data_IF_134914101768
#
_entry.id   IF_134914101768
#
_cell.length_a   1.000
_cell.length_b   1.000
_cell.length_c   1.000
_cell.angle_alpha   90.00
_cell.angle_beta   90.00
_cell.angle_gamma   90.00
#
_symmetry.space_group_name_H-M   'P 1'
#
loop_
_entity.id
_entity.type
_entity.pdbx_description
1 polymer ?
#
# COMPACT_ATOMS: atom_id res chain seq x y z
N UNK A 1 -8.27 -2.23 8.70
CA UNK A 1 -8.37 -3.51 7.90
C UNK A 1 -8.65 -4.67 8.48
N UNK A 2 -8.86 -5.56 8.17
CA UNK A 2 -9.06 -6.52 8.57
C UNK A 2 -8.58 -7.59 7.08
N UNK A 3 -8.15 -9.32 7.50
CA UNK A 3 -7.94 -10.01 6.75
C UNK A 3 -8.37 -11.29 7.10
N UNK A 4 -9.36 -11.86 6.30
CA UNK A 4 -10.03 -13.36 6.21
C UNK A 4 -9.25 -14.02 5.44
N UNK A 5 -9.58 -15.63 5.27
CA UNK A 5 -9.40 -16.36 4.98
C UNK A 5 -10.49 -17.90 5.94
N UNK A 6 -11.38 -18.54 4.37
CA UNK A 6 -12.08 -19.12 4.68
C UNK A 6 -13.19 -18.54 5.48
N UNK A 7 -13.65 -17.63 5.75
CA UNK A 7 -14.60 -17.04 6.85
C UNK A 7 -13.92 -16.87 8.28
N UNK A 8 -12.46 -16.77 8.37
CA UNK A 8 -12.17 -16.93 10.10
C UNK A 8 -10.94 -15.51 10.06
N UNK A 9 -11.15 -14.79 11.42
CA UNK A 9 -10.34 -13.95 10.97
C UNK A 9 -9.05 -14.07 11.26
N UNK A 10 -8.02 -13.90 10.53
CA UNK A 10 -6.72 -13.68 10.64
C UNK A 10 -5.62 -12.77 11.05
N UNK A 11 -6.09 -11.48 10.81
CA UNK A 11 -5.30 -10.31 11.68
C UNK A 11 -6.57 -9.06 11.35
N UNK A 12 -6.12 -8.53 12.16
CA UNK A 12 -6.47 -6.75 12.18
C UNK A 12 -5.91 -5.80 12.27
N UNK A 13 -5.41 -4.80 11.61
CA UNK A 13 -4.59 -3.82 11.29
C UNK A 13 -5.41 -2.35 11.31
N UNK A 14 -4.71 -1.64 12.34
CA UNK A 14 -4.75 0.00 11.60
C UNK A 14 -3.96 0.43 10.40
N UNK A 15 -5.05 1.53 10.05
CA UNK A 15 -4.62 1.60 8.76
C UNK A 15 -4.94 3.19 8.10
N UNK A 16 -4.30 4.24 7.82
CA UNK A 16 -4.27 5.03 7.40
C UNK A 16 -4.99 5.25 6.38
N UNK A 17 -5.40 5.84 5.76
CA UNK A 17 -6.41 6.43 4.43
C UNK A 17 -6.23 8.17 3.89
N UNK A 18 -6.09 7.96 2.28
CA UNK A 18 -6.25 9.37 2.02
C UNK A 18 -7.06 10.26 2.31
N UNK A 19 -6.20 11.19 3.10
CA UNK A 19 -6.74 12.66 3.38
C UNK A 19 -8.17 13.39 2.09
N UNK A 20 -8.47 14.12 2.31
CA UNK A 20 -9.53 15.36 1.64
C UNK A 20 -9.12 15.20 0.67
N UNK A 21 -9.85 15.46 -0.40
CA UNK A 21 -9.30 15.59 -1.92
C UNK A 21 -8.19 14.63 -2.61
N UNK A 22 -7.65 13.29 -2.15
CA UNK A 22 -6.96 12.51 -1.85
C UNK A 22 -7.53 10.89 -1.90
N UNK A 23 -8.56 11.01 -1.96
CA UNK A 23 -9.61 9.60 -0.72
C UNK A 23 -8.36 9.00 -1.73
N UNK A 24 -8.90 7.30 -0.87
CA UNK A 24 -9.11 5.67 -1.35
C UNK A 24 -10.11 5.85 -1.87
N UNK A 25 -9.86 4.84 -3.30
CA UNK A 25 -10.95 4.60 -3.99
C UNK A 25 -11.76 3.72 -3.20
N UNK A 26 -13.45 3.73 -3.46
CA UNK A 26 -13.93 2.76 -3.08
C UNK A 26 -14.47 1.39 -3.60
N UNK A 27 -14.78 0.42 -3.33
CA UNK A 27 -15.28 -0.63 -4.44
C UNK A 27 -14.51 -2.09 -3.78
N UNK A 28 -14.50 -3.04 -4.75
CA UNK A 28 -14.13 -4.16 -4.93
C UNK A 28 -12.54 -4.42 -5.58
N UNK A 29 -11.90 -4.25 -4.96
CA UNK A 29 -10.43 -4.77 -5.77
C UNK A 29 -9.84 -5.90 -5.82
N UNK A 30 -8.81 -6.12 -6.25
CA UNK A 30 -8.56 -7.50 -6.97
C UNK A 30 -6.62 -7.21 -6.11
N UNK A 31 -5.82 -7.93 -5.33
CA UNK A 31 -4.58 -7.60 -5.34
C UNK A 31 -3.96 -7.98 -6.51
N UNK A 32 -2.85 -7.00 -7.23
CA UNK A 32 -2.74 -7.10 -8.29
C UNK A 32 -1.03 -7.31 -8.05
N UNK A 33 -0.67 -6.50 -7.10
CA UNK A 33 0.98 -6.78 -6.59
C UNK A 33 0.87 -7.52 -5.14
N UNK A 34 2.09 -8.20 -5.30
CA UNK A 34 2.73 -8.30 -3.52
C UNK A 34 4.43 -8.34 -4.00
N UNK A 35 4.73 -7.25 -3.37
CA UNK A 35 6.38 -6.94 -2.99
C UNK A 35 7.23 -6.82 -2.07
N UNK A 36 8.13 -7.71 -1.88
CA UNK A 36 8.91 -7.44 -0.51
C UNK A 36 10.30 -6.18 -1.35
N UNK A 37 10.65 -5.68 0.40
CA UNK A 37 11.40 -4.54 0.20
C UNK A 37 11.05 -3.95 -1.53
N UNK A 38 10.17 -2.77 -1.28
CA UNK A 38 9.87 -2.31 -2.75
C UNK A 38 11.14 -1.56 -3.23
N UNK A 39 10.90 -1.14 -4.08
CA UNK A 39 11.51 0.33 -4.64
C UNK A 39 10.09 1.39 -4.36
N UNK A 40 10.08 2.49 -3.94
CA UNK A 40 9.58 3.36 -4.02
C UNK A 40 9.70 4.42 -4.95
N UNK A 41 9.17 4.91 -5.90
CA UNK A 41 8.88 6.29 -6.83
C UNK A 41 8.13 7.50 -6.09
N UNK A 42 9.06 8.45 -5.62
CA UNK A 42 8.11 9.89 -5.08
C UNK A 42 7.09 10.25 -6.29
N UNK A 43 6.10 11.14 -5.94
CA UNK A 43 5.51 10.98 -7.12
C UNK A 43 4.90 11.85 -7.72
N UNK A 44 6.29 13.13 -7.02
CA UNK A 44 6.21 14.55 -7.68
C UNK A 44 7.36 14.66 -7.72
N UNK A 45 8.84 14.36 -7.58
CA UNK A 45 10.20 14.53 -8.20
C UNK A 45 10.93 12.77 -8.86
N UNK A 46 10.10 12.42 -9.26
CA UNK A 46 10.35 11.18 -9.44
C UNK A 46 11.66 10.03 -9.14
N UNK A 47 12.08 11.05 -8.27
CA UNK A 47 13.25 10.28 -7.01
C UNK A 47 12.80 8.57 -6.94
N UNK A 48 13.84 7.35 -6.84
CA UNK A 48 13.63 6.48 -6.94
C UNK A 48 14.30 6.45 -5.41
N UNK A 49 13.46 5.63 -4.31
CA UNK A 49 14.25 5.29 -3.07
C UNK A 49 14.38 4.34 -2.79
N UNK A 50 16.14 3.63 -2.18
CA UNK A 50 16.15 2.50 -2.51
C UNK A 50 15.10 1.42 -1.32
N UNK A 51 15.47 0.71 -1.17
CA UNK A 51 14.30 -0.49 -0.64
C UNK A 51 14.78 -0.14 0.67
N UNK A 52 13.71 -1.29 1.99
CA UNK A 52 13.76 -1.12 3.15
C UNK A 52 13.06 -0.27 4.47
N UNK A 53 12.98 -0.65 5.41
CA UNK A 53 11.98 -0.15 6.79
C UNK A 53 11.96 1.29 6.45
N UNK A 54 13.23 2.28 6.19
CA UNK A 54 13.57 3.54 5.96
C UNK A 54 12.92 4.35 4.67
N UNK A 55 12.63 3.30 3.84
CA UNK A 55 11.64 3.64 2.80
C UNK A 55 10.20 4.22 3.05
N UNK A 56 10.08 4.76 2.15
CA UNK A 56 8.61 5.81 2.35
C UNK A 56 7.58 4.41 2.01
N UNK A 57 8.26 3.53 1.41
CA UNK A 57 6.95 1.96 1.40
C UNK A 57 6.93 1.25 2.28
N UNK A 58 8.17 1.33 2.55
CA UNK A 58 8.86 0.28 4.10
C UNK A 58 9.46 -0.72 3.11
N UNK A 59 9.19 -1.94 4.05
CA UNK A 59 9.05 -3.19 3.56
C UNK A 59 8.44 -4.42 3.04
N UNK A 60 7.48 -3.98 2.36
CA UNK A 60 6.15 -4.78 1.74
C UNK A 60 5.13 -3.86 1.31
N UNK A 61 4.80 -4.43 0.00
CA UNK A 61 4.07 -3.58 -0.76
C UNK A 61 2.91 -4.60 -0.95
N UNK A 62 1.30 -3.83 -1.13
CA UNK A 62 0.22 -4.85 -1.78
C UNK A 62 -0.21 -3.79 -2.59
N UNK A 63 -0.24 -3.55 -3.73
CA UNK A 63 -1.00 -2.66 -4.60
C UNK A 63 -2.57 -3.57 -5.83
N UNK A 64 -3.30 -2.61 -5.51
CA UNK A 64 -4.84 -2.82 -5.45
C UNK A 64 -5.55 -2.35 -6.43
N UNK A 65 -4.97 -0.93 -6.84
CA UNK A 65 -5.37 -0.15 -7.81
C UNK A 65 -4.28 0.33 -8.47
N UNK A 66 -4.90 0.56 -9.48
CA UNK A 66 -4.22 1.50 -10.86
C UNK A 66 -4.43 1.92 -11.80
N UNK A 67 -4.28 3.41 -12.39
CA UNK A 67 -4.62 3.64 -13.95
C UNK A 67 -3.27 3.57 -14.81
N UNK A 68 -2.70 1.96 -14.64
CA UNK A 68 -1.45 2.12 -15.13
C UNK A 68 -0.26 3.73 -15.29
N UNK A 69 -0.36 4.82 -14.83
CA UNK A 69 0.35 5.66 -14.31
C UNK A 69 1.37 5.66 -12.88
N UNK A 70 -0.02 5.23 -12.17
CA UNK A 70 0.31 5.33 -10.44
C UNK A 70 -0.72 4.09 -9.84
N UNK A 71 0.07 3.92 -9.14
CA UNK A 71 -0.55 2.51 -8.05
C UNK A 71 -0.87 3.32 -6.30
N UNK A 72 -2.20 2.50 -5.95
CA UNK A 72 -2.72 2.37 -4.99
C UNK A 72 -2.82 1.08 -4.16
N UNK A 73 -2.11 1.44 -3.09
CA UNK A 73 -2.18 -0.19 -2.38
C UNK A 73 -1.59 -0.39 -0.92
N UNK A 74 -1.41 -0.59 0.20
CA UNK A 74 -1.35 -0.81 1.06
C UNK A 74 0.68 -1.13 1.31
N UNK A 75 1.39 -0.50 2.32
CA UNK A 75 1.89 -0.21 2.42
C UNK A 75 2.73 -0.43 4.21
N UNK A 76 3.93 -0.87 4.49
CA UNK A 76 3.82 -0.92 5.54
C UNK A 76 4.98 0.86 6.26
N UNK A 77 4.26 1.34 7.58
CA UNK A 77 4.76 2.53 8.43
C UNK A 77 5.55 2.30 9.44
N UNK A 78 6.49 2.22 9.46
CA UNK A 78 6.67 2.48 11.11
C UNK A 78 5.43 3.66 11.98
N UNK A 79 5.46 3.17 12.91
CA UNK A 79 4.76 3.83 14.60
C UNK A 79 3.50 3.90 13.97
N UNK A 80 2.58 3.35 13.46
CA UNK A 80 1.19 3.23 14.07
C UNK A 80 0.75 1.91 14.51
#
# INVERSE_FOLDING_TARGET
MYAYQNNQLLASYRVAIGKKGWETPQGKFKIIQMIKKPKGENPWNRKISAPGINSPLGESWIGFWTNRKDYIGFHRMENI
#
